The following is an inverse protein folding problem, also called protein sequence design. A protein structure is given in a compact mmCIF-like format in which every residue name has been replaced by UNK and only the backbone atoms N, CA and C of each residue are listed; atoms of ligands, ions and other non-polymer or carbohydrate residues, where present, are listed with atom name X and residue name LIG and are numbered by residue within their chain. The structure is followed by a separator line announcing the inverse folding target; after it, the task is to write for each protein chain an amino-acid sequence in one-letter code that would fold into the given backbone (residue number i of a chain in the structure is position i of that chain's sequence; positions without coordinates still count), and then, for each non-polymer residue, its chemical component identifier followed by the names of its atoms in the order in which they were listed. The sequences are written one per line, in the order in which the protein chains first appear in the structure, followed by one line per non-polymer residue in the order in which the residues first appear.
data_IF_970449461430
#
_entry.id   IF_970449461430
#
_cell.length_a   1.000
_cell.length_b   1.000
_cell.length_c   1.000
_cell.angle_alpha   90.00
_cell.angle_beta   90.00
_cell.angle_gamma   90.00
#
_symmetry.space_group_name_H-M   'P 1'
#
loop_
_entity.id
_entity.type
_entity.pdbx_description
1 polymer ?
#
# COMPACT_ATOMS: atom_id res chain seq x y z
N UNK A 1 -12.86 -12.60 -3.03
CA UNK A 1 -13.34 -12.05 -2.32
C UNK A 1 -13.28 -10.38 -2.91
N UNK A 2 -14.22 -9.68 -3.00
CA UNK A 2 -14.32 -8.22 -3.38
C UNK A 2 -14.33 -7.50 -2.51
N UNK A 3 -13.79 -5.97 -3.05
CA UNK A 3 -13.43 -4.91 -1.54
C UNK A 3 -14.76 -4.56 -0.89
N UNK A 4 -15.90 -5.08 -1.47
CA UNK A 4 -16.65 -4.36 -0.54
C UNK A 4 -17.50 -5.43 0.81
N UNK A 5 -17.11 -6.98 0.76
CA UNK A 5 -16.77 -7.74 1.81
C UNK A 5 -16.08 -7.83 2.37
N UNK A 6 -14.94 -7.10 2.14
CA UNK A 6 -13.61 -7.18 3.28
C UNK A 6 -13.95 -6.40 4.35
N UNK A 7 -14.79 -5.46 3.86
CA UNK A 7 -15.28 -3.93 4.78
C UNK A 7 -16.22 -4.53 5.73
N UNK A 8 -17.11 -5.38 5.13
CA UNK A 8 -18.19 -5.73 6.14
C UNK A 8 -17.33 -6.39 7.39
N UNK A 9 -16.44 -7.63 6.95
CA UNK A 9 -15.76 -8.18 7.72
C UNK A 9 -15.13 -7.45 8.75
N UNK A 10 -14.28 -6.22 8.47
CA UNK A 10 -13.30 -5.75 9.49
C UNK A 10 -14.58 -4.80 10.36
N UNK A 11 -15.11 -3.88 10.16
CA UNK A 11 -16.36 -3.65 10.71
C UNK A 11 -16.76 -3.92 11.69
N UNK A 12 -17.30 -5.42 11.20
CA UNK A 12 -17.75 -6.93 12.12
C UNK A 12 -16.82 -7.05 13.22
N UNK A 13 -15.63 -7.16 13.03
CA UNK A 13 -14.31 -7.57 14.02
C UNK A 13 -14.07 -6.40 14.96
N UNK A 14 -14.03 -4.76 14.40
CA UNK A 14 -13.75 -3.92 14.85
C UNK A 14 -14.81 -3.59 16.08
N UNK A 15 -16.28 -3.63 16.31
CA UNK A 15 -17.11 -3.77 16.90
C UNK A 15 -17.20 -4.41 17.68
N UNK A 16 -16.94 -6.08 17.49
CA UNK A 16 -16.93 -7.15 18.19
C UNK A 16 -15.53 -6.69 19.08
N UNK A 17 -14.47 -6.21 19.14
CA UNK A 17 -13.41 -6.12 19.92
C UNK A 17 -13.64 -4.58 20.63
N UNK A 18 -14.71 -3.71 20.03
CA UNK A 18 -14.55 -1.89 20.75
C UNK A 18 -14.57 -2.02 22.24
N UNK A 19 -13.82 -1.17 23.02
CA UNK A 19 -13.28 -1.75 24.63
C UNK A 19 -12.68 -2.41 24.99
N UNK A 20 -12.09 -3.70 24.31
CA UNK A 20 -11.13 -4.62 24.97
C UNK A 20 -10.18 -4.83 24.31
N UNK A 21 -9.73 -4.84 23.31
CA UNK A 21 -8.57 -4.52 22.43
C UNK A 21 -8.30 -4.10 20.96
N UNK A 22 -7.53 -3.52 21.02
CA UNK A 22 -7.28 -2.55 19.57
C UNK A 22 -6.11 -3.41 18.63
N UNK A 23 -6.23 -3.81 17.38
CA UNK A 23 -6.03 -4.54 16.64
C UNK A 23 -5.83 -3.67 15.13
N UNK A 24 -4.91 -3.69 14.21
CA UNK A 24 -4.88 -3.67 13.19
C UNK A 24 -4.94 -4.29 11.89
N UNK A 25 -5.70 -4.04 11.02
CA UNK A 25 -6.10 -5.02 9.94
C UNK A 25 -4.90 -4.55 9.03
N UNK A 26 -4.76 -5.66 8.24
CA UNK A 26 -4.00 -5.60 7.30
C UNK A 26 -4.46 -6.38 5.54
N UNK A 27 -4.44 -5.98 4.95
CA UNK A 27 -4.82 -6.71 3.23
C UNK A 27 -3.79 -6.82 2.47
N UNK A 28 -3.69 -8.09 1.96
CA UNK A 28 -2.77 -8.56 1.29
C UNK A 28 -3.30 -9.29 0.03
N UNK A 29 -2.35 -9.25 -1.18
CA UNK A 29 -2.42 -10.32 -2.25
C UNK A 29 -3.18 -9.26 -3.59
N UNK A 30 -2.20 -9.66 -4.66
CA UNK A 30 -3.17 -8.78 -5.88
C UNK A 30 -3.68 -7.31 -6.23
N UNK A 31 -2.56 -6.54 -5.15
CA UNK A 31 -2.41 -5.03 -5.08
C UNK A 31 -1.91 -4.31 -5.97
N UNK A 32 -2.57 -3.70 -7.30
CA UNK A 32 -2.15 -2.79 -7.91
C UNK A 32 -2.47 -1.70 -8.15
N UNK A 33 -1.48 -0.93 -9.04
CA UNK A 33 -2.02 0.24 -8.98
C UNK A 33 -3.59 1.25 -9.12
N UNK A 34 -3.78 -0.08 -10.03
CA UNK A 34 -5.45 0.28 -11.03
C UNK A 34 -6.38 -0.26 -9.81
N UNK A 35 -5.86 -1.30 -9.17
CA UNK A 35 -6.86 -1.26 -7.45
C UNK A 35 -6.52 -0.76 -6.23
N UNK A 36 -5.91 -0.46 -6.27
CA UNK A 36 -5.13 0.33 -4.97
C UNK A 36 -6.03 1.05 -4.30
N UNK A 37 -7.38 2.33 -5.31
CA UNK A 37 -8.34 3.71 -4.46
C UNK A 37 -9.51 2.53 -4.15
N UNK A 38 -9.79 1.38 -4.01
CA UNK A 38 -10.66 0.00 -4.41
C UNK A 38 -10.24 0.15 -3.31
N UNK A 39 -9.34 -0.84 -3.17
CA UNK A 39 -8.35 -1.66 -1.73
C UNK A 39 -8.60 -0.90 -0.87
N UNK A 40 -7.91 0.67 -0.40
CA UNK A 40 -7.10 1.70 0.47
C UNK A 40 -8.91 1.77 1.02
N UNK A 41 -9.18 1.22 1.75
CA UNK A 41 -10.57 1.51 2.55
C UNK A 41 -9.87 2.37 3.92
N UNK A 42 -10.81 3.32 4.42
CA UNK A 42 -10.47 3.87 5.83
C UNK A 42 -10.29 2.88 6.94
N UNK A 43 -11.08 1.46 6.64
CA UNK A 43 -11.06 0.06 7.87
C UNK A 43 -9.69 -0.61 7.82
N UNK A 44 -9.08 -0.27 6.58
CA UNK A 44 -8.01 -1.39 6.54
C UNK A 44 -6.90 0.13 6.54
N UNK A 45 -6.00 -0.92 7.95
CA UNK A 45 -5.33 0.29 8.60
C UNK A 45 -3.67 -0.10 8.06
N UNK A 46 -3.28 -1.05 7.26
CA UNK A 46 -1.86 -1.22 6.41
C UNK A 46 -2.79 -2.43 5.26
N UNK A 47 -1.60 -1.91 3.87
CA UNK A 47 -1.88 -2.40 2.65
C UNK A 47 -0.39 -3.06 2.35
N UNK A 48 -0.41 -4.51 2.05
CA UNK A 48 0.71 -4.98 1.69
C UNK A 48 0.91 -5.44 0.39
N UNK A 49 1.63 -5.20 -0.25
CA UNK A 49 1.83 -5.61 -2.11
C UNK A 49 3.20 -5.88 -2.88
N UNK A 50 3.08 -6.88 -3.20
CA UNK A 50 4.20 -7.28 -3.40
C UNK A 50 5.04 -6.53 -4.77
N UNK A 51 3.95 -5.62 -5.55
CA UNK A 51 4.28 -4.89 -6.63
C UNK A 51 5.13 -3.43 -6.07
N UNK A 52 5.19 -3.68 -5.12
CA UNK A 52 6.47 -2.15 -4.35
C UNK A 52 7.64 -2.99 -4.54
N UNK A 53 8.19 -4.52 -5.10
CA UNK A 53 9.33 -5.11 -4.59
C UNK A 53 9.61 -5.81 -6.40
N UNK A 54 8.29 -6.32 -6.53
CA UNK A 54 8.31 -7.26 -7.83
C UNK A 54 7.85 -6.28 -9.23
N UNK A 55 8.65 -6.95 -10.34
CA UNK A 55 8.41 -5.75 -11.43
C UNK A 55 8.42 -4.59 -11.50
N UNK A 56 9.01 -3.20 -10.32
CA UNK A 56 9.43 -1.86 -10.10
C UNK A 56 10.11 -1.35 -11.37
N UNK A 57 9.37 -0.72 -11.58
CA UNK A 57 10.16 0.22 -13.37
C UNK A 57 11.78 0.49 -12.36
N UNK A 58 12.73 0.74 -13.16
CA UNK A 58 13.83 0.74 -12.71
C UNK A 58 14.22 2.66 -13.15
N UNK A 59 14.42 3.50 -11.95
CA UNK A 59 15.09 4.79 -12.32
C UNK A 59 16.37 4.96 -12.52
N UNK A 60 16.27 6.04 -13.52
CA UNK A 60 17.51 6.15 -14.08
C UNK A 60 18.58 7.49 -13.43
N UNK A 61 19.02 6.80 -13.39
CA UNK A 61 20.49 7.67 -12.40
C UNK A 61 21.53 8.14 -13.67
N UNK A 62 22.16 9.73 -13.50
CA UNK A 62 23.34 9.82 -13.82
C UNK A 62 24.16 11.02 -13.52
N UNK A 63 25.48 10.46 -14.12
CA UNK A 63 26.06 11.62 -13.30
C UNK A 63 27.09 12.75 -14.59
N UNK A 64 26.68 13.86 -14.14
CA UNK A 64 27.38 14.53 -15.56
C UNK A 64 28.76 15.66 -14.93
N UNK A 65 29.99 14.92 -15.17
CA UNK A 65 30.69 15.64 -14.60
C UNK A 65 30.94 16.75 -15.37
N UNK A 66 30.93 17.91 -14.66
CA UNK A 66 31.06 19.75 -15.18
C UNK A 66 32.50 19.80 -14.93
N UNK A 67 34.00 20.31 -15.92
CA UNK A 67 34.70 20.87 -16.20
C UNK A 67 35.17 22.23 -15.31
N UNK A 68 35.98 22.86 -14.60
CA UNK A 68 36.01 23.77 -14.42
C UNK A 68 36.75 24.95 -15.68
N UNK A 69 35.81 26.06 -15.72
CA UNK A 69 35.50 27.02 -17.00
C UNK A 69 37.58 27.37 -16.86
N UNK A 70 38.46 27.24 -18.18
CA UNK A 70 39.55 28.08 -18.10
C UNK A 70 39.59 29.57 -17.72
N UNK A 71 40.05 29.85 -16.73
CA UNK A 71 40.47 31.53 -16.20
C UNK A 71 41.10 32.28 -17.67
#
# INVERSE_FOLDING_TARGET
MEGDQLVHVVRRLREKWKGQRKFLFESSGNITETNLQERALNEIDILSTSVVHQSVQHIDFSLKIKMPKKK
#
